data_IF_157375820746
#
_entry.id   IF_157375820746
#
_cell.length_a   1.000
_cell.length_b   1.000
_cell.length_c   1.000
_cell.angle_alpha   90.00
_cell.angle_beta   90.00
_cell.angle_gamma   90.00
#
_symmetry.space_group_name_H-M   'P 1'
#
loop_
_entity.id
_entity.type
_entity.pdbx_description
1 polymer ?
#
# COMPACT_ATOMS: atom_id res chain seq x y z
N UNK A 1 7.06 20.78 7.19
CA UNK A 1 6.95 20.63 5.55
C UNK A 1 6.73 19.22 5.78
N UNK A 2 5.76 18.90 4.46
CA UNK A 2 4.83 17.24 4.38
C UNK A 2 5.75 16.84 3.64
N UNK A 3 5.66 15.13 3.51
CA UNK A 3 6.21 14.64 2.37
C UNK A 3 5.99 15.25 1.35
N UNK A 4 4.70 15.32 0.70
CA UNK A 4 4.56 16.06 -0.46
C UNK A 4 4.95 17.19 -0.95
N UNK A 5 5.56 17.92 -0.02
CA UNK A 5 6.42 18.97 -0.39
C UNK A 5 7.41 18.68 -1.49
N UNK A 6 8.33 17.57 -0.41
CA UNK A 6 9.66 17.06 -0.55
C UNK A 6 9.34 16.60 -2.60
N UNK A 7 8.49 15.76 -2.08
CA UNK A 7 7.91 14.82 -3.59
C UNK A 7 7.80 16.29 -4.41
N UNK A 8 6.64 17.44 -4.41
CA UNK A 8 6.49 18.11 -5.64
C UNK A 8 8.34 18.97 -5.89
N UNK A 9 8.97 19.35 -4.82
CA UNK A 9 10.59 20.04 -5.11
C UNK A 9 11.11 18.54 -6.21
N UNK A 10 10.63 17.18 -6.16
CA UNK A 10 11.86 16.81 -6.53
C UNK A 10 11.47 16.47 -8.17
N UNK A 11 9.69 16.43 -8.43
CA UNK A 11 9.31 16.34 -9.84
C UNK A 11 9.77 17.82 -10.41
N UNK A 12 9.63 18.60 -9.77
CA UNK A 12 9.99 20.12 -10.33
C UNK A 12 11.65 20.24 -10.87
N UNK A 13 12.82 19.57 -9.75
CA UNK A 13 14.10 19.14 -10.27
C UNK A 13 13.85 18.29 -11.30
N UNK A 14 13.25 17.07 -11.41
CA UNK A 14 13.66 16.20 -12.22
C UNK A 14 12.77 16.05 -13.63
N UNK A 15 12.08 17.23 -13.77
CA UNK A 15 11.12 17.00 -14.78
C UNK A 15 10.48 15.74 -15.47
N UNK A 16 10.34 14.68 -14.64
CA UNK A 16 10.41 13.13 -15.02
C UNK A 16 8.90 12.84 -14.91
N UNK A 17 8.36 12.34 -16.31
CA UNK A 17 7.24 11.62 -16.42
C UNK A 17 6.61 10.72 -15.61
N UNK A 18 7.68 9.77 -15.24
CA UNK A 18 7.59 8.22 -14.54
C UNK A 18 7.18 8.38 -12.92
N UNK A 19 7.21 9.81 -12.22
CA UNK A 19 7.05 10.13 -10.92
C UNK A 19 5.24 10.53 -10.75
N UNK A 20 4.86 9.42 -10.15
CA UNK A 20 3.45 10.10 -9.48
C UNK A 20 2.50 8.56 -9.84
N UNK A 21 2.93 7.46 -9.74
CA UNK A 21 2.36 6.28 -9.52
C UNK A 21 3.22 5.59 -8.34
N UNK A 22 2.83 4.20 -8.04
CA UNK A 22 3.19 3.18 -7.29
C UNK A 22 4.33 2.99 -7.64
N UNK A 23 4.57 2.21 -8.64
CA UNK A 23 6.09 2.53 -9.38
C UNK A 23 6.06 3.13 -10.83
N UNK A 24 7.18 3.08 -11.03
CA UNK A 24 8.30 3.79 -12.26
C UNK A 24 7.86 2.40 -13.46
N UNK A 25 7.01 3.20 -14.15
CA UNK A 25 6.46 2.14 -15.49
C UNK A 25 7.88 2.82 -16.64
N UNK A 26 8.65 2.00 -16.87
CA UNK A 26 9.71 1.27 -17.84
C UNK A 26 9.06 0.71 -19.10
N UNK A 27 8.37 1.33 -19.86
CA UNK A 27 7.67 0.58 -20.93
C UNK A 27 8.62 0.76 -22.46
N UNK A 28 9.87 1.06 -22.14
CA UNK A 28 10.59 0.55 -23.24
C UNK A 28 11.63 -1.30 -22.82
N UNK A 29 11.73 -1.39 -21.58
CA UNK A 29 11.99 -2.84 -21.21
C UNK A 29 10.78 -3.57 -20.87
N UNK A 30 9.46 -3.11 -20.37
CA UNK A 30 8.57 -3.92 -19.97
C UNK A 30 8.26 -4.40 -18.80
N UNK A 31 9.00 -3.51 -17.25
CA UNK A 31 9.04 -3.48 -16.37
C UNK A 31 8.24 -2.05 -15.65
N UNK A 32 8.27 -2.75 -14.41
CA UNK A 32 8.12 -1.72 -13.36
C UNK A 32 9.23 -1.81 -12.45
N UNK A 33 9.35 -0.85 -11.89
CA UNK A 33 10.06 -0.31 -10.46
C UNK A 33 9.48 0.44 -9.56
N UNK A 34 10.12 -0.23 -8.21
CA UNK A 34 9.73 0.23 -7.13
C UNK A 34 10.60 0.53 -6.27
N UNK A 35 11.09 1.24 -4.45
CA UNK A 35 11.70 1.06 -3.39
C UNK A 35 10.79 1.77 -2.77
N UNK A 36 10.58 1.02 -1.81
CA UNK A 36 10.84 1.27 -0.39
C UNK A 36 11.46 1.00 0.75
N UNK A 37 11.23 2.32 1.73
CA UNK A 37 12.63 2.12 3.10
C UNK A 37 11.96 1.72 4.39
N UNK A 38 12.35 0.82 5.07
CA UNK A 38 11.73 0.80 6.53
C UNK A 38 12.94 1.13 7.36
N UNK A 39 12.44 2.34 8.34
CA UNK A 39 13.33 2.72 9.35
C UNK A 39 13.18 2.41 10.95
N UNK A 40 13.90 1.66 11.34
CA UNK A 40 13.15 1.39 13.08
C UNK A 40 13.30 2.60 13.92
N UNK A 41 12.01 2.17 14.58
CA UNK A 41 11.64 3.62 15.13
C UNK A 41 10.38 4.39 14.45
N UNK A 42 10.51 4.34 13.40
CA UNK A 42 9.50 4.79 12.83
C UNK A 42 8.28 3.66 11.95
N UNK A 43 8.59 3.04 10.79
CA UNK A 43 8.28 2.03 10.41
C UNK A 43 7.95 0.87 11.02
N UNK A 44 8.67 0.66 12.31
CA UNK A 44 8.80 -0.94 13.03
C UNK A 44 9.42 -0.63 14.22
N UNK A 45 9.67 -1.27 15.03
CA UNK A 45 10.15 -1.20 16.29
C UNK A 45 10.59 -2.85 16.74
N UNK A 46 11.81 -2.79 17.22
CA UNK A 46 12.23 -4.48 17.72
C UNK A 46 12.02 -4.68 18.87
N UNK A 47 11.26 -3.73 19.68
CA UNK A 47 10.40 -4.31 20.83
C UNK A 47 9.09 -4.95 20.60
N UNK A 48 8.70 -5.34 19.15
CA UNK A 48 6.78 -6.20 18.95
C UNK A 48 7.39 -6.91 18.13
N UNK A 49 8.73 -6.77 16.91
CA UNK A 49 8.65 -7.46 15.75
C UNK A 49 9.80 -8.48 15.97
N UNK A 50 9.50 -9.14 15.28
CA UNK A 50 10.45 -10.49 15.18
C UNK A 50 11.36 -9.96 14.11
N UNK A 51 12.48 -10.80 13.95
CA UNK A 51 13.44 -10.50 12.41
C UNK A 51 13.26 -11.06 11.25
N UNK A 52 12.18 -12.34 11.79
CA UNK A 52 11.25 -12.93 10.42
C UNK A 52 10.52 -11.91 10.17
N UNK A 53 9.70 -11.57 10.61
CA UNK A 53 8.24 -10.91 10.33
C UNK A 53 8.69 -9.44 9.55
N UNK A 54 9.79 -8.75 10.45
CA UNK A 54 10.41 -7.82 9.42
C UNK A 54 11.25 -8.02 7.99
N UNK A 55 11.21 -9.12 7.97
CA UNK A 55 11.64 -9.65 6.87
C UNK A 55 10.63 -10.24 5.92
N UNK A 56 9.33 -10.70 5.80
CA UNK A 56 7.98 -11.04 5.62
C UNK A 56 7.53 -9.51 4.88
N UNK A 57 7.26 -8.67 5.85
CA UNK A 57 6.91 -7.19 5.86
C UNK A 57 7.99 -6.39 4.45
N UNK A 58 9.16 -6.49 5.10
CA UNK A 58 10.09 -5.54 4.36
C UNK A 58 9.38 -6.46 2.50
N UNK A 59 9.75 -7.45 2.38
CA UNK A 59 9.60 -7.77 1.05
C UNK A 59 8.04 -7.74 0.35
N UNK A 60 7.08 -7.77 1.40
CA UNK A 60 5.26 -7.85 1.11
C UNK A 60 4.85 -6.16 0.76
N UNK A 61 5.62 -4.99 1.50
CA UNK A 61 5.09 -3.89 1.33
C UNK A 61 5.88 -3.28 -0.51
N UNK A 62 6.55 -3.66 -0.58
CA UNK A 62 7.21 -3.66 -2.27
C UNK A 62 7.01 -4.63 -2.86
N UNK A 63 6.29 -5.77 -2.99
CA UNK A 63 5.64 -6.34 -3.51
C UNK A 63 4.14 -5.93 -3.88
N UNK A 64 3.62 -5.29 -2.92
CA UNK A 64 2.19 -4.39 -2.86
C UNK A 64 2.56 -3.17 -3.70
N UNK A 65 3.52 -2.76 -3.87
CA UNK A 65 3.30 -1.75 -4.81
C UNK A 65 3.31 -2.25 -6.39
N UNK A 66 4.45 -3.19 -6.65
CA UNK A 66 3.83 -4.14 -8.35
C UNK A 66 2.79 -4.79 -7.81
N UNK A 67 2.00 -5.02 -6.67
CA UNK A 67 0.49 -5.53 -7.47
C UNK A 67 -0.39 -4.22 -8.08
N UNK A 68 -0.33 -3.43 -7.03
CA UNK A 68 -0.96 -1.73 -7.23
C UNK A 68 -0.64 -1.03 -9.29
N UNK A 69 0.68 -1.49 -9.81
CA UNK A 69 0.78 -1.32 -10.59
C UNK A 69 0.26 -2.12 -11.72
N UNK A 70 -0.23 -3.62 -11.38
CA UNK A 70 -0.89 -4.66 -12.04
C UNK A 70 0.11 -5.83 -12.70
N UNK A 71 1.47 -4.95 -12.68
CA UNK A 71 2.62 -5.86 -13.05
C UNK A 71 2.83 -7.00 -12.22
N UNK A 72 3.59 -8.41 -12.64
CA UNK A 72 4.12 -9.76 -11.98
C UNK A 72 5.15 -9.24 -11.09
N UNK A 73 5.65 -9.05 -9.93
CA UNK A 73 6.43 -9.38 -8.96
C UNK A 73 7.44 -10.24 -9.56
N UNK A 74 8.47 -9.88 -9.80
CA UNK A 74 9.80 -10.75 -10.26
C UNK A 74 11.09 -10.84 -9.03
N UNK A 75 11.78 -9.51 -8.98
CA UNK A 75 12.54 -9.89 -8.51
C UNK A 75 13.13 -8.84 -7.27
N UNK A 76 13.36 -9.13 -5.72
CA UNK A 76 13.74 -7.74 -5.17
C UNK A 76 15.62 -7.59 -4.95
N UNK A 77 15.67 -6.69 -5.00
CA UNK A 77 16.94 -6.34 -3.81
C UNK A 77 17.31 -5.22 -2.99
N UNK A 78 17.95 -5.93 -1.72
CA UNK A 78 17.85 -5.11 -0.44
C UNK A 78 19.12 -4.32 -0.06
N UNK A 79 19.38 -3.12 0.47
CA UNK A 79 19.83 -2.43 1.10
C UNK A 79 19.72 -2.41 2.53
N UNK A 80 21.03 -3.21 3.36
CA UNK A 80 20.60 -3.32 4.64
C UNK A 80 21.43 -3.14 5.92
N UNK A 81 21.13 -1.90 6.46
CA UNK A 81 22.03 -0.92 6.98
C UNK A 81 21.83 -1.43 8.89
N UNK A 82 22.71 -1.72 9.40
CA UNK A 82 22.75 -2.87 10.88
C UNK A 82 23.28 -1.61 11.83
N UNK A 83 23.17 -2.09 12.72
CA UNK A 83 24.14 -1.34 14.21
C UNK A 83 24.58 -2.31 14.48
N UNK A 84 26.10 -2.26 14.96
CA UNK A 84 27.34 -2.91 15.40
C UNK A 84 26.50 -3.71 16.71
N UNK A 85 26.07 -3.95 16.81
CA UNK A 85 25.36 -4.83 17.87
C UNK A 85 24.78 -6.23 17.60
N UNK A 86 24.20 -5.70 16.36
CA UNK A 86 23.56 -7.36 15.76
C UNK A 86 24.13 -8.36 15.09
N UNK A 87 24.05 -9.59 15.50
CA UNK A 87 24.50 -11.09 15.24
C UNK A 87 23.51 -11.61 14.07
N UNK A 88 24.65 -12.66 13.40
CA UNK A 88 23.98 -13.02 12.42
C UNK A 88 23.19 -13.97 12.11
N UNK A 89 22.63 -14.29 13.67
CA UNK A 89 21.22 -14.97 13.60
C UNK A 89 19.77 -13.55 13.18
N UNK A 90 20.10 -12.58 13.78
CA UNK A 90 19.07 -11.65 12.75
C UNK A 90 18.87 -11.13 11.23
N UNK A 91 19.79 -11.59 10.35
CA UNK A 91 20.28 -11.52 9.24
C UNK A 91 19.46 -12.44 8.51
N UNK A 92 20.34 -13.83 9.28
CA UNK A 92 19.51 -15.19 8.98
C UNK A 92 17.69 -15.39 9.01
N UNK A 93 17.18 -14.85 10.36
CA UNK A 93 15.84 -14.92 10.33
C UNK A 93 14.91 -13.83 9.22
N UNK A 94 15.95 -12.89 9.35
CA UNK A 94 15.46 -11.76 8.94
C UNK A 94 15.22 -12.28 6.95
N UNK A 95 16.51 -12.65 6.68
CA UNK A 95 16.39 -13.45 4.89
C UNK A 95 15.46 -14.49 5.15
N UNK A 96 15.02 -15.39 6.17
CA UNK A 96 13.98 -16.71 6.60
C UNK A 96 12.80 -15.65 5.78
N UNK A 97 12.42 -14.61 6.43
CA UNK A 97 10.80 -14.29 6.73
C UNK A 97 10.84 -13.38 5.21
N UNK A 98 11.73 -12.86 4.61
CA UNK A 98 12.24 -12.66 2.77
C UNK A 98 11.55 -13.66 2.59
N UNK A 99 12.38 -14.79 2.29
CA UNK A 99 12.37 -16.10 1.05
C UNK A 99 10.62 -16.59 1.61
N UNK A 100 10.45 -16.90 2.87
CA UNK A 100 8.72 -16.96 3.30
C UNK A 100 7.99 -16.13 2.20
N UNK A 101 7.92 -15.20 2.51
CA UNK A 101 7.13 -13.88 1.79
C UNK A 101 7.16 -13.91 0.43
N UNK A 102 8.11 -13.92 -0.62
CA UNK A 102 8.40 -13.98 -1.63
C UNK A 102 7.80 -14.92 -2.51
N UNK A 103 7.66 -16.39 -2.10
CA UNK A 103 7.14 -17.32 -3.05
C UNK A 103 7.84 -17.66 -4.16
N UNK A 104 7.71 -16.82 -4.97
CA UNK A 104 8.25 -16.95 -6.37
C UNK A 104 9.40 -15.91 -6.73
N UNK A 105 8.97 -14.59 -6.00
CA UNK A 105 9.66 -13.74 -6.39
C UNK A 105 11.45 -13.87 -6.30
N UNK A 106 12.09 -13.85 -6.83
CA UNK A 106 13.85 -13.98 -6.44
C UNK A 106 14.43 -12.80 -5.71
N UNK A 107 15.32 -12.80 -4.91
CA UNK A 107 15.84 -11.99 -4.08
C UNK A 107 16.90 -11.77 -5.08
N UNK A 108 17.40 -11.08 -5.66
CA UNK A 108 18.58 -10.53 -6.69
C UNK A 108 19.82 -10.60 -6.18
N UNK A 109 20.06 -9.73 -4.93
CA UNK A 109 21.18 -9.61 -4.08
C UNK A 109 20.74 -8.20 -3.64
N UNK A 110 21.82 -7.40 -2.99
CA UNK A 110 21.91 -6.39 -2.53
C UNK A 110 22.87 -5.40 -1.87
N UNK A 111 23.08 -4.85 -0.80
CA UNK A 111 24.28 -4.29 -0.03
C UNK A 111 23.98 -4.35 1.50
N UNK A 112 25.13 -4.39 2.02
CA UNK A 112 24.98 -4.54 3.89
C UNK A 112 26.00 -3.37 4.14
N UNK A 113 25.78 -2.43 4.96
CA UNK A 113 26.27 -1.67 5.69
C UNK A 113 26.07 -1.83 7.13
N UNK A 114 27.01 -0.45 7.95
CA UNK A 114 26.64 0.24 9.19
C UNK A 114 26.17 0.86 9.18
N UNK A 115 25.06 1.32 10.59
CA UNK A 115 24.31 2.00 10.74
C UNK A 115 23.90 2.35 12.18
N UNK A 116 23.66 3.29 12.50
CA UNK A 116 23.44 3.12 14.06
C UNK A 116 21.31 2.44 14.63
N UNK A 117 20.68 2.51 13.55
CA UNK A 117 19.79 2.21 13.50
C UNK A 117 19.24 0.77 11.96
N UNK A 118 18.51 0.15 12.62
CA UNK A 118 18.18 -0.67 11.35
C UNK A 118 17.89 0.13 10.62
N UNK A 119 18.12 -0.17 9.01
CA UNK A 119 17.79 0.92 8.03
C UNK A 119 17.45 -0.41 6.65
N UNK A 120 16.23 -0.57 6.41
CA UNK A 120 16.15 -1.57 5.65
C UNK A 120 15.46 -0.71 3.84
N UNK A 121 15.91 -1.15 2.60
CA UNK A 121 15.78 -0.17 1.66
C UNK A 121 15.47 -1.43 0.65
N UNK A 122 14.61 -1.80 -0.08
CA UNK A 122 14.40 -2.88 -0.97
C UNK A 122 13.74 -2.42 -2.25
N UNK A 123 14.15 -2.29 -3.25
CA UNK A 123 14.08 -2.57 -4.56
C UNK A 123 13.11 -3.73 -4.86
N UNK A 124 12.06 -3.11 -5.55
CA UNK A 124 11.27 -4.44 -6.18
C UNK A 124 10.95 -4.13 -8.39
N UNK A 125 11.22 -5.05 -8.77
CA UNK A 125 11.10 -5.12 -9.79
C UNK A 125 10.16 -6.09 -10.49
N UNK A 126 9.04 -5.48 -11.33
CA UNK A 126 7.83 -6.29 -11.88
C UNK A 126 7.61 -6.50 -12.82
N UNK A 127 7.64 -7.49 -13.66
CA UNK A 127 6.92 -7.21 -15.49
C UNK A 127 5.83 -7.50 -15.42
N UNK A 128 5.96 -6.99 -16.81
CA UNK A 128 4.31 -6.13 -17.47
C UNK A 128 3.90 -7.30 -18.28
N UNK A 129 4.63 -8.00 -18.76
CA UNK A 129 3.63 -9.10 -19.61
C UNK A 129 2.75 -8.66 -20.81
N UNK A 130 1.53 -9.35 -20.81
CA UNK A 130 0.67 -8.96 -21.51
C UNK A 130 -0.21 -8.02 -20.58
N UNK A 131 -0.18 -7.87 -19.33
CA UNK A 131 -1.12 -7.35 -18.43
C UNK A 131 -0.77 -5.94 -18.92
N UNK A 132 -2.13 -4.92 -18.09
CA UNK A 132 -2.45 -3.71 -18.56
C UNK A 132 -1.68 -3.09 -16.83
N UNK A 133 -0.99 -2.02 -17.22
CA UNK A 133 -0.11 -1.60 -16.19
C UNK A 133 -1.51 -0.24 -15.92
N UNK A 134 -1.46 -0.28 -14.68
CA UNK A 134 -2.35 0.90 -13.33
C UNK A 134 -1.80 2.04 -13.85
N UNK A 135 -2.24 3.23 -13.98
CA UNK A 135 -1.83 4.34 -13.22
C UNK A 135 -3.23 5.53 -12.25
N UNK A 136 -2.48 6.00 -11.49
CA UNK A 136 -3.43 6.65 -10.79
C UNK A 136 -4.70 7.63 -11.21
N UNK A 137 -4.22 8.53 -12.94
CA UNK A 137 -4.48 9.17 -13.85
C UNK A 137 -5.66 8.71 -14.43
N UNK A 138 -6.02 7.39 -14.22
CA UNK A 138 -6.82 6.72 -15.15
C UNK A 138 -8.48 6.45 -14.89
N UNK A 139 -8.97 7.09 -13.64
CA UNK A 139 -9.85 6.46 -13.07
C UNK A 139 -11.15 7.65 -13.80
N UNK A 140 -12.15 7.38 -14.52
CA UNK A 140 -13.00 7.93 -15.09
C UNK A 140 -14.35 7.74 -14.62
N UNK A 141 -15.27 8.68 -14.58
CA UNK A 141 -16.82 8.44 -13.95
C UNK A 141 -17.19 7.82 -14.93
N UNK A 142 -18.33 6.97 -13.65
CA UNK A 142 -18.96 5.42 -14.23
C UNK A 142 -17.75 4.61 -14.17
N UNK A 143 -16.75 4.55 -13.83
CA UNK A 143 -15.97 3.74 -13.23
C UNK A 143 -16.64 2.94 -11.71
N UNK A 144 -16.25 1.73 -11.70
CA UNK A 144 -16.70 1.09 -9.88
C UNK A 144 -15.49 1.02 -9.40
N UNK A 145 -15.80 1.40 -7.89
CA UNK A 145 -14.58 1.50 -7.17
C UNK A 145 -14.28 -0.37 -6.19
N UNK A 146 -13.70 -0.98 -6.89
CA UNK A 146 -13.20 -2.56 -6.06
C UNK A 146 -12.11 -2.10 -5.21
N UNK A 147 -12.37 -3.20 -4.26
CA UNK A 147 -11.21 -3.13 -2.97
C UNK A 147 -11.08 -4.87 -3.09
N UNK A 148 -9.56 -4.98 -2.40
CA UNK A 148 -9.57 -6.35 -1.61
C UNK A 148 -9.27 -6.41 -0.52
N UNK A 149 -8.98 -6.98 0.41
CA UNK A 149 -8.30 -6.82 1.89
C UNK A 149 -9.28 -6.49 2.81
N UNK A 150 -9.32 -6.68 3.83
CA UNK A 150 -9.51 -5.97 5.41
C UNK A 150 -9.05 -4.63 5.54
N UNK A 151 -9.81 -3.36 6.04
CA UNK A 151 -9.24 -2.77 6.05
C UNK A 151 -9.55 -1.90 7.63
N UNK A 152 -8.11 -1.04 7.61
CA UNK A 152 -7.95 -0.56 9.46
C UNK A 152 -7.26 -1.63 10.14
N UNK A 153 -6.97 -3.22 9.94
CA UNK A 153 -6.60 -4.06 10.86
C UNK A 153 -5.37 -3.82 11.21
N UNK A 154 -4.28 -3.37 10.47
CA UNK A 154 -3.16 -2.91 10.50
C UNK A 154 -2.89 -1.87 11.63
N UNK A 155 -3.34 -1.07 11.24
CA UNK A 155 -3.91 0.38 12.18
C UNK A 155 -3.99 0.28 13.44
N UNK A 156 -5.25 -0.65 13.60
CA UNK A 156 -5.29 -1.67 15.05
C UNK A 156 -4.87 -2.45 15.89
N UNK A 157 -3.89 -3.15 14.82
CA UNK A 157 -2.68 -3.92 15.49
C UNK A 157 -1.59 -3.23 16.09
N UNK A 158 -1.28 -2.28 15.46
CA UNK A 158 0.05 -0.88 16.07
C UNK A 158 -0.61 -0.93 17.19
N UNK A 159 -1.85 0.16 17.56
CA UNK A 159 -2.47 0.10 18.93
C UNK A 159 -2.35 -0.56 20.03
N UNK A 160 -2.57 -1.74 19.72
CA UNK A 160 -2.41 -2.95 20.34
C UNK A 160 -0.93 -3.40 20.74
N UNK A 161 -0.04 -3.21 19.78
CA UNK A 161 1.16 -3.79 20.16
C UNK A 161 2.35 -2.38 21.29
N UNK A 162 1.85 -1.21 20.70
CA UNK A 162 1.99 -0.17 21.75
C UNK A 162 1.63 -0.16 22.93
N UNK A 163 0.56 -0.60 22.99
CA UNK A 163 -0.21 -0.75 24.41
C UNK A 163 0.29 -2.26 25.06
N UNK A 164 1.37 -2.98 24.09
CA UNK A 164 1.73 -4.11 24.90
C UNK A 164 0.92 -5.32 24.98
N UNK A 165 -0.37 -4.97 24.07
CA UNK A 165 -1.47 -6.17 23.69
C UNK A 165 -0.85 -7.36 23.11
N UNK A 166 -1.68 -8.23 23.26
CA UNK A 166 -1.45 -9.39 22.30
C UNK A 166 -2.59 -10.39 21.17
N UNK A 167 -3.67 -9.61 22.26
CA UNK A 167 -5.42 -9.98 21.62
C UNK A 167 -5.83 -8.43 20.81
N UNK A 168 -6.34 -8.73 20.04
CA UNK A 168 -6.92 -10.00 19.29
C UNK A 168 -5.35 -10.09 18.53
N UNK A 169 -5.19 -11.60 17.54
CA UNK A 169 -4.40 -12.09 17.29
C UNK A 169 -3.75 -11.32 15.55
N UNK A 170 -5.48 -11.53 15.00
CA UNK A 170 -5.95 -11.47 13.98
C UNK A 170 -5.28 -9.77 13.50
N UNK A 171 -5.56 -9.15 14.29
CA UNK A 171 -5.20 -7.53 14.16
C UNK A 171 -3.64 -7.37 14.08
N UNK A 172 -3.19 -7.62 15.31
CA UNK A 172 -1.53 -7.71 15.54
C UNK A 172 -0.79 -8.70 14.26
N UNK A 173 -1.39 -9.61 13.82
CA UNK A 173 -1.11 -10.21 12.30
C UNK A 173 -0.80 -9.30 10.89
N UNK A 174 -2.03 -9.03 10.89
CA UNK A 174 -2.15 -7.92 10.36
C UNK A 174 -1.53 -6.87 9.81
N UNK A 175 -0.38 -6.37 11.08
CA UNK A 175 0.37 -5.45 10.84
C UNK A 175 1.47 -5.91 11.13
N UNK A 176 2.29 -6.78 11.80
CA UNK A 176 3.13 -7.73 11.68
C UNK A 176 3.51 -7.89 10.29
N UNK A 177 2.58 -8.72 9.62
CA UNK A 177 2.95 -9.73 8.18
C UNK A 177 1.89 -9.57 7.40
N UNK A 178 1.94 -8.36 6.71
CA UNK A 178 0.75 -7.93 5.73
C UNK A 178 0.97 -8.67 4.54
N UNK A 179 0.09 -8.75 3.50
CA UNK A 179 -0.18 -9.92 2.75
C UNK A 179 -0.40 -8.60 1.02
N UNK A 180 0.49 -8.41 0.48
CA UNK A 180 -0.11 -8.20 -0.80
C UNK A 180 -1.11 -8.95 -1.83
N UNK A 181 -1.49 -8.52 -2.02
CA UNK A 181 -2.83 -8.86 -3.15
C UNK A 181 -2.93 -9.10 -4.30
N UNK A 182 -1.16 -10.07 -4.46
CA UNK A 182 -1.10 -10.59 -6.36
C UNK A 182 -2.29 -11.17 -6.98
N UNK A 183 -3.40 -12.15 -6.50
CA UNK A 183 -3.78 -12.17 -7.30
C UNK A 183 -5.35 -11.32 -8.16
N UNK A 184 -5.75 -10.63 -6.90
CA UNK A 184 -6.79 -9.37 -7.56
C UNK A 184 -5.96 -8.35 -8.31
N UNK A 185 -4.68 -8.33 -8.16
CA UNK A 185 -4.26 -7.53 -9.04
C UNK A 185 -3.79 -8.01 -10.77
N UNK A 186 -3.67 -9.56 -10.35
CA UNK A 186 -3.27 -10.58 -11.80
C UNK A 186 -4.87 -10.36 -12.30
N UNK A 187 -5.87 -10.80 -11.54
CA UNK A 187 -6.80 -10.60 -12.47
C UNK A 187 -7.28 -9.60 -13.26
N UNK A 188 -7.92 -8.77 -12.45
CA UNK A 188 -7.51 -7.03 -13.18
C UNK A 188 -6.87 -6.80 -13.98
N UNK A 189 -5.48 -7.25 -13.85
CA UNK A 189 -4.49 -6.36 -15.35
C UNK A 189 -4.29 -7.64 -16.38
N UNK A 190 -4.92 -8.62 -15.93
CA UNK A 190 -4.82 -9.79 -17.59
C UNK A 190 -6.21 -9.51 -17.78
N UNK A 191 -7.10 -9.01 -17.20
CA UNK A 191 -8.43 -9.16 -17.89
C UNK A 191 -8.92 -7.79 -18.92
N UNK A 192 -8.00 -6.71 -17.97
CA UNK A 192 -8.89 -5.13 -18.65
C UNK A 192 -7.78 -5.09 -19.71
N UNK A 193 -9.31 -4.35 -20.82
CA UNK A 193 -8.18 -4.20 -21.90
C UNK A 193 -8.27 -2.80 -21.99
N UNK A 194 -8.47 -1.52 -21.46
CA UNK A 194 -8.53 -0.49 -21.35
C UNK A 194 -7.80 0.13 -19.91
N UNK A 195 -7.54 1.64 -20.33
CA UNK A 195 -6.77 2.47 -19.32
C UNK A 195 -7.59 2.08 -17.78
N UNK A 196 -6.95 1.96 -16.72
CA UNK A 196 -7.35 1.83 -15.34
C UNK A 196 -6.72 2.18 -14.70
N UNK A 197 -7.43 3.20 -13.05
CA UNK A 197 -6.60 3.04 -12.02
C UNK A 197 -6.80 2.49 -11.18
N UNK A 198 -5.35 2.00 -10.23
CA UNK A 198 -4.80 1.16 -9.15
C UNK A 198 -4.10 1.65 -8.11
N UNK A 199 -4.31 1.44 -6.97
CA UNK A 199 -3.61 2.05 -6.04
C UNK A 199 -3.02 1.25 -4.79
N UNK A 200 -2.63 0.87 -4.11
CA UNK A 200 -2.42 0.16 -2.68
C UNK A 200 -2.96 1.06 -1.67
N UNK A 201 -2.99 0.50 -0.21
CA UNK A 201 -3.33 0.60 0.98
C UNK A 201 -2.43 1.64 1.87
N UNK A 202 -1.06 1.19 1.57
CA UNK A 202 -0.10 1.81 2.58
C UNK A 202 -0.42 3.21 3.57
N UNK A 203 -1.03 4.33 3.09
CA UNK A 203 -1.07 5.20 3.81
C UNK A 203 -2.73 5.18 4.30
N UNK A 204 -3.19 4.10 4.01
CA UNK A 204 -4.76 3.76 4.16
C UNK A 204 -5.82 4.49 3.00
N UNK A 205 -7.19 3.67 3.03
CA UNK A 205 -7.82 3.47 2.10
C UNK A 205 -8.25 4.96 1.31
N UNK A 206 -8.71 6.09 2.45
CA UNK A 206 -9.01 7.01 2.43
C UNK A 206 -8.08 8.14 1.85
N UNK A 207 -6.88 7.58 1.84
CA UNK A 207 -5.12 8.62 1.42
C UNK A 207 -5.30 7.79 -0.19
N UNK A 208 -5.43 6.22 -0.89
CA UNK A 208 -5.63 5.84 -1.82
C UNK A 208 -6.17 6.15 -2.66
N UNK A 209 -7.87 6.24 -2.27
CA UNK A 209 -9.02 7.11 -2.73
C UNK A 209 -8.73 8.87 -3.18
N UNK A 210 -8.18 9.78 -2.28
CA UNK A 210 -7.96 10.79 -2.60
C UNK A 210 -7.05 10.76 -4.11
N UNK A 211 -5.42 10.13 -3.72
CA UNK A 211 -4.75 10.44 -4.44
C UNK A 211 -5.49 9.56 -5.77
N UNK A 212 -6.21 8.90 -6.22
CA UNK A 212 -6.62 8.50 -7.89
C UNK A 212 -7.49 9.70 -7.69
N UNK A 213 -8.47 10.03 -7.12
CA UNK A 213 -9.50 11.13 -6.86
C UNK A 213 -8.69 12.40 -7.92
N UNK A 214 -7.46 13.14 -6.96
CA UNK A 214 -6.55 14.36 -7.48
C UNK A 214 -5.86 14.14 -8.77
N UNK A 215 -4.97 12.52 -9.02
CA UNK A 215 -4.45 12.59 -10.23
C UNK A 215 -5.74 12.42 -11.31
N UNK A 216 -6.53 11.70 -11.23
CA UNK A 216 -7.35 11.35 -12.23
C UNK A 216 -8.49 12.95 -12.57
N UNK A 217 -8.62 13.73 -11.70
CA UNK A 217 -9.82 15.06 -11.91
C UNK A 217 -11.11 14.43 -11.60
N UNK A 218 -11.61 13.50 -10.90
CA UNK A 218 -12.35 13.10 -10.25
C UNK A 218 -12.74 12.96 -9.00
N UNK A 219 -13.61 12.75 -8.76
CA UNK A 219 -14.59 12.53 -7.21
C UNK A 219 -14.79 10.57 -6.89
N UNK A 220 -14.20 10.17 -5.86
CA UNK A 220 -14.53 8.96 -5.60
C UNK A 220 -15.85 8.74 -5.03
N UNK A 221 -16.96 8.51 -5.08
CA UNK A 221 -17.97 8.09 -4.19
C UNK A 221 -18.02 6.75 -3.62
N UNK A 222 -18.29 6.49 -2.11
CA UNK A 222 -17.62 5.35 -1.59
C UNK A 222 -19.24 4.78 -0.49
N UNK A 223 -19.81 3.57 -0.81
CA UNK A 223 -20.86 3.05 0.31
C UNK A 223 -19.83 2.57 1.81
N UNK A 224 -19.65 2.87 2.47
CA UNK A 224 -18.97 2.79 3.87
C UNK A 224 -19.22 1.31 4.51
N UNK A 225 -20.32 1.03 4.17
CA UNK A 225 -20.99 -0.30 4.87
C UNK A 225 -20.66 -1.21 3.80
N UNK A 226 -20.30 -1.49 2.79
CA UNK A 226 -19.35 -2.29 2.25
C UNK A 226 -18.00 -2.49 2.18
N UNK A 227 -17.02 -1.41 3.17
CA UNK A 227 -15.63 -1.68 3.06
C UNK A 227 -15.79 -2.96 3.74
N UNK A 228 -14.84 -3.80 3.45
CA UNK A 228 -14.72 -5.26 4.22
C UNK A 228 -13.64 -4.47 5.24
N UNK A 229 -13.92 -5.42 6.58
CA UNK A 229 -13.02 -4.83 7.91
C UNK A 229 -13.25 -6.07 8.77
N UNK A 230 -11.92 -6.39 9.51
CA UNK A 230 -12.10 -7.17 10.40
C UNK A 230 -12.94 -6.89 11.67
N UNK A 231 -13.81 -7.70 12.15
CA UNK A 231 -15.05 -7.11 13.25
C UNK A 231 -14.22 -7.24 14.89
N UNK A 232 -13.05 -7.53 14.78
CA UNK A 232 -12.85 -7.46 16.04
C UNK A 232 -11.82 -5.78 16.14
N UNK A 233 -11.88 -5.27 15.07
CA UNK A 233 -11.65 -3.98 15.18
C UNK A 233 -12.78 -3.09 16.20
N UNK A 234 -13.69 -3.44 16.30
CA UNK A 234 -14.81 -3.21 16.84
C UNK A 234 -14.44 -2.40 18.27
N UNK A 235 -13.67 -3.40 18.95
CA UNK A 235 -13.27 -3.04 19.77
C UNK A 235 -12.91 -1.08 20.46
N UNK A 236 -12.39 -0.43 19.33
CA UNK A 236 -12.05 0.93 19.42
C UNK A 236 -13.30 1.49 18.98
N UNK A 237 -13.57 2.60 19.79
CA UNK A 237 -14.92 3.30 19.30
C UNK A 237 -14.57 4.21 18.58
N UNK A 238 -13.52 4.28 17.85
CA UNK A 238 -12.96 5.24 16.66
C UNK A 238 -12.61 4.35 15.24
N UNK A 239 -13.50 3.26 15.45
CA UNK A 239 -12.54 2.18 14.53
C UNK A 239 -13.02 2.34 13.02
N UNK A 240 -14.48 3.01 13.10
CA UNK A 240 -14.37 3.48 11.43
C UNK A 240 -13.52 4.64 11.13
N UNK A 241 -12.93 5.58 11.66
CA UNK A 241 -11.33 6.44 11.45
C UNK A 241 -10.18 5.02 11.26
N UNK A 242 -9.85 4.13 11.84
CA UNK A 242 -8.59 3.21 11.55
C UNK A 242 -9.59 2.80 10.35
N UNK A 243 -10.32 2.32 9.75
CA UNK A 243 -10.69 1.90 8.85
C UNK A 243 -10.37 2.78 7.41
N UNK A 244 -10.69 3.80 7.56
CA UNK A 244 -10.74 5.14 6.54
C UNK A 244 -9.20 5.73 6.22
N UNK A 245 -8.48 5.91 7.47
CA UNK A 245 -6.96 6.27 7.58
C UNK A 245 -6.16 5.58 8.34
N UNK A 246 -6.55 4.20 8.35
CA UNK A 246 -5.41 3.69 8.99
C UNK A 246 -4.75 2.93 8.07
N UNK A 247 -3.20 2.81 7.99
CA UNK A 247 -2.08 2.23 7.34
C UNK A 247 -1.29 1.38 7.36
N UNK A 248 -0.93 0.77 6.31
CA UNK A 248 -0.54 -0.40 6.82
C UNK A 248 -1.13 -1.74 6.22
N UNK A 249 -2.02 -1.76 6.05
CA UNK A 249 -3.35 -2.79 5.30
C UNK A 249 -2.90 -3.69 4.15
N UNK A 250 -2.29 -2.74 3.17
CA UNK A 250 -1.70 -3.16 2.30
C UNK A 250 -2.77 -3.72 0.83
N UNK A 251 -3.82 -3.08 1.13
CA UNK A 251 -4.92 -4.15 0.57
C UNK A 251 -5.21 -3.33 -1.33
N UNK A 252 -5.72 -3.36 -1.68
CA UNK A 252 -5.78 -2.59 -3.55
C UNK A 252 -6.77 -2.18 -3.80
N UNK A 253 -7.15 -0.60 -4.11
CA UNK A 253 -8.34 -0.15 -4.21
C UNK A 253 -8.39 0.33 -5.99
N UNK A 254 -9.00 0.18 -6.37
CA UNK A 254 -8.89 0.16 -8.13
C UNK A 254 -10.46 1.06 -8.58
N UNK A 255 -10.19 2.05 -9.55
CA UNK A 255 -11.37 2.33 -10.64
C UNK A 255 -11.06 1.34 -11.67
N UNK A 256 -12.41 0.91 -12.04
CA UNK A 256 -12.28 -0.15 -13.59
C UNK A 256 -13.72 -0.15 -14.19
N UNK A 257 -13.81 -0.22 -15.17
CA UNK A 257 -15.26 -1.09 -16.17
C UNK A 257 -16.10 -1.99 -15.31
N UNK A 258 -17.31 -1.41 -14.98
CA UNK A 258 -18.57 -2.26 -14.88
C UNK A 258 -18.33 -3.21 -15.28
N UNK A 259 -17.68 -4.54 -16.51
CA UNK A 259 -17.44 -5.53 -16.75
C UNK A 259 -16.64 -6.29 -16.12
N UNK A 260 -15.86 -5.10 -15.78
CA UNK A 260 -14.41 -6.06 -14.94
C UNK A 260 -14.75 -6.84 -13.61
N UNK A 261 -16.09 -6.07 -13.05
CA UNK A 261 -15.82 -6.13 -11.71
C UNK A 261 -16.87 -7.64 -10.96
N UNK A 262 -17.36 -8.31 -11.80
CA UNK A 262 -17.99 -9.36 -11.22
C UNK A 262 -17.59 -10.30 -10.55
N UNK A 263 -16.49 -10.15 -10.18
CA UNK A 263 -15.92 -11.28 -9.03
C UNK A 263 -14.90 -10.30 -8.06
N UNK A 264 -15.23 -9.39 -7.82
CA UNK A 264 -14.69 -8.04 -7.17
C UNK A 264 -15.81 -7.53 -5.97
N UNK A 265 -15.13 -7.08 -4.81
CA UNK A 265 -15.84 -6.30 -4.25
C UNK A 265 -16.39 -4.84 -4.42
N UNK A 266 -17.66 -4.31 -4.90
CA UNK A 266 -17.37 -3.03 -5.32
C UNK A 266 -17.87 -2.35 -3.90
N UNK A 267 -17.02 -1.60 -4.04
CA UNK A 267 -17.71 -0.37 -2.56
C UNK A 267 -17.89 1.37 -2.85
N UNK A 268 -18.09 1.37 -4.68
CA UNK A 268 -18.56 2.80 -4.89
C UNK A 268 -18.14 2.97 -6.44
N UNK A 269 -18.39 3.93 -6.86
CA UNK A 269 -18.42 4.45 -8.02
C UNK A 269 -17.66 5.76 -8.48
N UNK A 270 -16.99 5.96 -9.50
CA UNK A 270 -16.19 7.40 -10.00
C UNK A 270 -17.27 8.20 -10.53
N UNK A 271 -16.73 9.77 -10.14
CA UNK A 271 -18.21 10.62 -10.18
C UNK A 271 -17.36 11.52 -11.04
N UNK A 272 -17.90 12.45 -11.84
CA UNK A 272 -17.49 13.61 -11.90
C UNK A 272 -17.31 14.72 -10.63
N UNK A 273 -15.89 15.84 -10.60
CA UNK A 273 -16.09 16.31 -9.51
C UNK A 273 -14.81 16.03 -8.88
N UNK A 274 -13.92 16.25 -7.85
CA UNK A 274 -12.99 16.41 -6.80
C UNK A 274 -12.80 15.47 -5.67
N UNK A 275 -12.56 15.04 -4.81
CA UNK A 275 -11.95 15.01 -3.26
C UNK A 275 -12.86 12.66 -3.61
N UNK A 276 -13.36 13.00 -2.22
CA UNK A 276 -13.70 11.72 -1.86
C UNK A 276 -15.50 12.25 -0.97
N UNK A 277 -16.39 11.02 -1.11
CA UNK A 277 -17.76 11.23 -1.13
C UNK A 277 -17.69 9.99 -0.37
N UNK A 278 -18.38 9.68 1.36
CA UNK A 278 -18.35 8.79 1.95
C UNK A 278 -20.10 8.83 2.52
N UNK A 279 -20.79 7.80 1.83
CA UNK A 279 -21.78 7.19 1.95
C UNK A 279 -22.27 6.53 3.24
N UNK A 280 -22.88 6.98 4.08
CA UNK A 280 -22.81 6.23 5.04
C UNK A 280 -24.62 6.95 6.09
N UNK A 281 -25.40 5.62 6.31
CA UNK A 281 -26.30 5.57 7.40
C UNK A 281 -27.25 6.65 6.32
N UNK A 282 -27.51 7.06 4.90
CA UNK A 282 -28.09 7.83 4.18
C UNK A 282 -27.44 9.21 4.71
N UNK A 283 -26.18 9.48 4.97
CA UNK A 283 -25.51 10.33 4.99
C UNK A 283 -24.27 10.79 4.00
N UNK A 284 -24.36 11.77 3.20
CA UNK A 284 -23.00 12.11 2.56
C UNK A 284 -22.07 12.90 3.16
N UNK A 285 -20.88 12.66 3.28
CA UNK A 285 -19.30 13.25 3.71
C UNK A 285 -18.28 13.13 2.76
N UNK A 286 -18.38 14.81 2.54
CA UNK A 286 -17.16 15.12 1.36
C UNK A 286 -15.90 15.74 2.00
N UNK A 287 -15.29 15.12 1.56
CA UNK A 287 -13.73 15.17 2.27
C UNK A 287 -13.02 15.55 0.73
N UNK A 288 -12.42 16.91 0.90
CA UNK A 288 -11.13 17.31 -0.16
C UNK A 288 -10.16 16.76 0.31
N UNK A 289 -9.35 16.70 -0.97
CA UNK A 289 -7.96 15.80 -0.92
C UNK A 289 -6.48 16.77 0.44
N UNK A 290 -7.03 17.72 0.56
CA UNK A 290 -6.27 18.13 1.67
C UNK A 290 -6.90 17.84 3.01
N UNK A 291 -8.23 17.71 3.72
CA UNK A 291 -8.82 17.31 4.97
C UNK A 291 -8.50 15.79 5.37
N UNK A 292 -8.67 14.93 3.96
CA UNK A 292 -7.52 13.80 4.09
C UNK A 292 -6.28 13.55 4.37
N UNK A 293 -5.34 15.08 3.92
CA UNK A 293 -3.92 14.81 4.41
C UNK A 293 -3.62 15.25 6.07
N UNK A 294 -4.69 15.70 6.16
CA UNK A 294 -4.52 16.24 7.51
C UNK A 294 -4.56 15.00 8.71
N UNK A 295 -5.67 13.90 8.42
CA UNK A 295 -5.64 13.09 9.01
C UNK A 295 -4.67 11.81 8.81
N UNK A 296 -3.87 11.89 7.91
CA UNK A 296 -2.47 10.93 7.60
C UNK A 296 -1.70 10.97 8.64
N UNK A 297 -1.01 9.91 8.84
CA UNK A 297 0.22 9.61 9.32
C UNK A 297 1.33 10.50 8.53
N UNK A 298 2.31 11.53 9.09
CA UNK A 298 3.44 12.25 8.56
C UNK A 298 4.49 11.88 9.29
N UNK A 299 5.72 11.76 8.19
CA UNK A 299 7.17 11.50 8.53
C UNK A 299 7.47 12.59 9.33
N UNK A 300 7.18 13.55 8.88
CA UNK A 300 8.18 14.79 9.47
C UNK A 300 7.58 15.99 10.26
N UNK A 301 6.24 14.95 11.20
CA UNK A 301 5.90 15.86 12.42
C UNK A 301 6.39 15.50 13.62
#
# INVERSE_FOLDING_TARGET
>A
MKEKDFINTIKTVLNSPLIGDDCAYLASLGIVVTQDSLVEDVHFSTSFITPFQLGWKSAMVNISDICASGAEPKYLTVALSLPKTIEADFVEEFYKGMKAACGKVEIAGGDITGSDKIFISVTAIGKCGDRRISSRKNARAGHKIIISGNHGSSGAGFRLLKEGKQTPESLIHAHLMPEAQVEFSKKIASSIKENYAMMDTSDGLADALSQIAEASGVSMEIDFSKIPYDKEIEIFSDFEDLILFGGEDYGLVAAVPEEITKDFTIIGEVREGSGITILKQDKKFHLSNAEVSEKLFNHFN
#
